data_IF_336440180232
#
_entry.id   IF_336440180232
#
_cell.length_a   1.000
_cell.length_b   1.000
_cell.length_c   1.000
_cell.angle_alpha   90.00
_cell.angle_beta   90.00
_cell.angle_gamma   90.00
#
_symmetry.space_group_name_H-M   'P 1'
#
loop_
_entity.id
_entity.type
_entity.pdbx_description
1 polymer ?
#
# COMPACT_ATOMS: atom_id res chain seq x y z
N UNK A 1 25.80 31.56 -33.63
CA UNK A 1 24.95 32.49 -32.24
C UNK A 1 23.87 31.34 -31.02
N UNK A 2 22.95 30.96 -32.27
CA UNK A 2 21.71 30.02 -31.38
C UNK A 2 22.34 29.08 -30.75
N UNK A 3 23.37 28.14 -30.79
CA UNK A 3 23.66 27.02 -30.35
C UNK A 3 24.25 27.45 -29.06
N UNK A 4 24.88 28.37 -28.77
CA UNK A 4 25.16 29.15 -27.53
C UNK A 4 23.98 29.93 -26.77
N UNK A 5 23.27 30.34 -27.21
CA UNK A 5 22.01 31.23 -26.95
C UNK A 5 21.05 29.95 -26.29
N UNK A 6 20.92 28.77 -27.17
CA UNK A 6 20.09 27.77 -26.60
C UNK A 6 20.76 26.75 -25.55
N UNK A 7 22.06 26.87 -25.58
CA UNK A 7 22.72 26.20 -24.44
C UNK A 7 22.35 27.27 -23.06
N UNK A 8 22.45 28.42 -22.84
CA UNK A 8 22.03 29.46 -21.76
C UNK A 8 20.85 29.40 -21.82
N UNK A 9 19.83 29.21 -22.49
CA UNK A 9 18.25 29.10 -22.51
C UNK A 9 17.72 27.53 -21.55
N UNK A 10 18.77 26.27 -21.87
CA UNK A 10 18.43 25.44 -21.99
C UNK A 10 18.84 25.23 -19.93
N UNK A 11 19.97 25.76 -20.41
CA UNK A 11 20.76 25.29 -18.27
C UNK A 11 20.29 26.30 -17.30
N UNK A 12 19.78 27.55 -18.04
CA UNK A 12 19.62 28.62 -17.05
C UNK A 12 18.24 29.49 -17.03
N UNK A 13 17.37 28.89 -18.01
CA UNK A 13 16.09 29.65 -18.11
C UNK A 13 14.95 29.05 -17.99
N UNK A 14 14.98 27.76 -18.62
CA UNK A 14 14.13 26.88 -18.76
C UNK A 14 13.22 26.36 -17.48
N UNK A 15 14.05 25.63 -16.35
CA UNK A 15 13.75 25.70 -15.13
C UNK A 15 13.49 26.37 -14.26
N UNK A 16 13.92 27.94 -14.31
CA UNK A 16 13.51 28.87 -13.38
C UNK A 16 11.60 29.24 -14.05
N UNK A 17 11.63 29.40 -15.35
CA UNK A 17 10.37 29.43 -16.36
C UNK A 17 9.57 28.74 -15.47
N UNK A 18 9.69 26.94 -15.83
CA UNK A 18 8.42 26.13 -15.39
C UNK A 18 8.31 26.56 -13.96
N UNK A 19 9.16 26.71 -12.91
CA UNK A 19 9.62 26.68 -11.61
C UNK A 19 7.40 28.58 -11.18
N UNK A 20 8.25 29.46 -12.32
CA UNK A 20 7.48 30.23 -11.68
C UNK A 20 6.27 30.25 -12.58
N UNK A 21 5.63 29.33 -13.75
CA UNK A 21 4.12 29.13 -14.10
C UNK A 21 3.86 27.86 -13.25
N UNK A 22 4.19 26.77 -12.88
CA UNK A 22 3.98 25.89 -11.54
C UNK A 22 3.78 26.40 -10.47
N UNK A 23 4.34 27.36 -9.91
CA UNK A 23 4.54 28.48 -8.80
C UNK A 23 2.96 29.85 -9.20
N UNK A 24 2.83 29.99 -10.07
CA UNK A 24 1.18 30.71 -10.98
C UNK A 24 0.26 30.20 -10.57
N UNK A 25 0.16 28.77 -10.42
CA UNK A 25 -0.93 27.50 -11.18
C UNK A 25 -1.35 27.16 -9.56
N UNK A 26 -0.44 26.70 -8.62
CA UNK A 26 -0.36 26.76 -7.25
C UNK A 26 -1.48 27.85 -6.40
N UNK A 27 -0.76 29.13 -6.83
CA UNK A 27 -1.63 30.52 -6.32
C UNK A 27 -2.61 30.42 -6.89
N UNK A 28 -3.33 30.27 -8.00
CA UNK A 28 -4.41 30.47 -8.89
C UNK A 28 -5.26 29.29 -7.85
N UNK A 29 -4.59 28.42 -7.70
CA UNK A 29 -5.71 27.56 -7.17
C UNK A 29 -5.65 27.18 -5.80
N UNK A 30 -4.64 28.00 -5.12
CA UNK A 30 -4.69 28.63 -3.53
C UNK A 30 -5.78 29.76 -3.43
N UNK A 31 -5.77 30.44 -4.38
CA UNK A 31 -6.85 31.62 -4.41
C UNK A 31 -8.35 31.32 -4.38
N UNK A 32 -8.48 30.56 -5.50
CA UNK A 32 -9.72 30.03 -5.43
C UNK A 32 -10.09 29.04 -4.70
N UNK A 33 -9.55 28.26 -3.70
CA UNK A 33 -9.94 27.98 -2.25
C UNK A 33 -9.50 28.51 -1.61
N UNK A 34 -9.31 29.86 -1.24
CA UNK A 34 -9.27 31.07 -0.29
C UNK A 34 -8.19 30.32 0.83
N UNK A 35 -6.97 29.67 0.30
CA UNK A 35 -6.30 29.32 0.93
C UNK A 35 -4.83 30.10 1.36
N UNK A 36 -4.98 31.14 0.56
CA UNK A 36 -4.01 31.83 0.85
C UNK A 36 -3.72 33.12 1.77
N UNK A 37 -3.27 32.51 2.76
CA UNK A 37 -2.66 33.37 4.12
C UNK A 37 -1.58 34.07 3.92
N UNK A 38 -1.18 34.88 4.24
CA UNK A 38 0.21 35.61 4.24
C UNK A 38 1.40 34.18 4.94
N UNK A 39 0.91 33.92 6.16
CA UNK A 39 1.55 32.79 6.86
C UNK A 39 2.44 31.47 5.82
N UNK A 40 1.06 31.30 4.52
CA UNK A 40 1.45 30.54 3.52
C UNK A 40 2.72 30.91 2.96
N UNK A 41 2.70 32.12 2.33
CA UNK A 41 3.23 32.89 1.60
C UNK A 41 4.64 32.82 1.80
N UNK A 42 4.73 33.61 3.58
CA UNK A 42 6.00 33.60 3.42
C UNK A 42 6.80 31.98 4.54
N UNK A 43 6.24 30.69 4.66
CA UNK A 43 6.12 29.53 4.86
C UNK A 43 6.95 29.18 3.28
N UNK A 44 5.93 28.98 2.10
CA UNK A 44 6.53 28.60 1.12
C UNK A 44 7.87 29.45 0.55
N UNK A 45 8.15 30.34 0.85
CA UNK A 45 9.35 31.19 0.38
C UNK A 45 10.81 31.03 1.11
N UNK A 46 10.41 30.55 2.76
CA UNK A 46 11.47 30.51 3.60
C UNK A 46 12.02 29.10 3.49
N UNK A 47 10.64 27.79 2.82
CA UNK A 47 11.36 26.83 2.45
C UNK A 47 11.88 26.65 1.42
N UNK A 48 11.73 27.59 -0.16
CA UNK A 48 12.69 27.19 -1.39
C UNK A 48 13.95 27.77 -1.14
N UNK A 49 13.68 28.85 0.24
CA UNK A 49 15.22 29.39 0.73
C UNK A 49 16.05 28.40 0.81
N UNK A 50 15.53 27.68 2.18
CA UNK A 50 16.12 26.70 2.91
C UNK A 50 16.44 25.33 1.47
N UNK A 51 15.65 25.55 0.65
CA UNK A 51 16.51 24.11 -0.01
C UNK A 51 17.30 24.70 -1.03
N UNK A 52 17.02 25.78 -1.50
CA UNK A 52 18.38 26.38 -2.34
C UNK A 52 19.13 26.85 -1.84
N UNK A 53 19.83 26.84 -0.57
CA UNK A 53 20.86 27.58 0.63
C UNK A 53 22.31 26.45 0.11
N UNK A 54 21.98 25.30 -0.09
CA UNK A 54 22.87 24.00 -0.58
C UNK A 54 23.27 24.21 -1.63
N UNK A 55 22.93 24.73 -2.55
CA UNK A 55 23.33 25.21 -4.15
C UNK A 55 25.04 25.13 -4.17
N UNK A 56 25.41 26.24 -2.95
CA UNK A 56 26.70 26.80 -2.67
C UNK A 56 27.63 25.51 -3.32
N UNK A 57 27.37 24.07 -2.34
CA UNK A 57 28.57 22.95 -2.76
C UNK A 57 28.73 23.14 -3.56
N UNK A 58 28.25 23.51 -4.74
CA UNK A 58 28.94 23.53 -6.67
C UNK A 58 29.87 23.86 -6.34
N UNK A 59 30.57 24.71 -5.69
CA UNK A 59 31.85 24.82 -5.08
C UNK A 59 32.92 23.57 -5.12
N UNK A 60 32.46 22.36 -5.08
CA UNK A 60 33.14 21.25 -4.30
C UNK A 60 33.41 20.33 -5.69
N UNK A 61 32.84 21.02 -7.17
CA UNK A 61 33.23 20.78 -8.61
C UNK A 61 33.25 19.07 -8.96
N UNK A 62 34.43 18.47 -8.59
CA UNK A 62 34.33 17.04 -8.72
C UNK A 62 33.66 16.31 -7.43
N UNK A 63 34.50 16.64 -6.39
CA UNK A 63 33.72 16.13 -4.88
C UNK A 63 32.18 16.49 -4.36
N UNK A 64 31.48 16.95 -5.12
CA UNK A 64 30.32 17.37 -5.48
C UNK A 64 29.68 15.87 -5.44
N UNK A 65 30.14 14.87 -6.67
CA UNK A 65 29.27 13.43 -7.21
C UNK A 65 31.06 12.84 -7.04
N UNK A 66 30.61 11.44 -6.53
CA UNK A 66 28.94 11.19 -5.12
C UNK A 66 29.32 11.59 -3.85
N UNK A 67 30.27 12.28 -3.03
CA UNK A 67 29.53 12.69 -1.47
C UNK A 67 29.14 13.73 -1.38
N UNK A 68 29.19 14.91 -1.92
CA UNK A 68 28.09 16.10 -1.57
C UNK A 68 26.58 15.99 -2.19
N UNK A 69 26.57 14.93 -3.05
CA UNK A 69 25.50 14.76 -3.30
C UNK A 69 24.44 13.70 -3.04
N UNK A 70 25.28 12.62 -1.94
CA UNK A 70 24.89 11.91 -1.27
C UNK A 70 24.54 12.67 -0.01
N UNK A 71 25.32 13.42 0.90
CA UNK A 71 25.28 14.06 2.06
C UNK A 71 24.26 15.01 1.73
N UNK A 72 23.42 15.59 0.94
CA UNK A 72 22.47 16.44 0.45
C UNK A 72 21.15 15.89 0.29
N UNK A 73 21.21 14.72 -0.02
CA UNK A 73 20.20 13.77 -0.08
C UNK A 73 19.99 13.83 1.20
N UNK A 74 20.78 12.89 2.56
CA UNK A 74 20.23 12.75 3.96
C UNK A 74 19.74 13.99 4.18
N UNK A 75 20.51 15.35 3.85
CA UNK A 75 20.43 16.60 4.74
C UNK A 75 18.50 16.83 4.49
N UNK A 76 18.28 16.81 2.85
CA UNK A 76 16.64 16.85 2.45
C UNK A 76 15.72 15.65 3.23
N UNK A 77 16.32 14.66 3.64
CA UNK A 77 15.35 13.37 3.91
C UNK A 77 15.09 14.24 5.71
N UNK A 78 15.96 14.74 5.76
CA UNK A 78 15.87 15.12 7.61
C UNK A 78 14.80 16.36 7.15
N UNK A 79 15.58 17.60 6.54
CA UNK A 79 14.32 18.52 6.13
C UNK A 79 12.92 18.33 5.86
N UNK A 80 13.06 17.09 5.01
CA UNK A 80 11.17 16.79 4.61
C UNK A 80 10.87 16.24 6.13
N UNK A 81 11.04 16.00 6.70
CA UNK A 81 10.73 15.37 7.83
C UNK A 81 10.69 16.21 8.59
N UNK A 82 11.35 17.62 9.40
CA UNK A 82 10.94 18.59 10.10
C UNK A 82 10.25 19.38 9.29
N UNK A 83 10.16 19.45 8.18
CA UNK A 83 9.32 20.30 7.24
C UNK A 83 7.57 20.13 7.27
N UNK A 84 7.39 18.81 7.45
CA UNK A 84 5.73 18.42 7.92
C UNK A 84 5.44 18.42 9.36
N UNK A 85 6.50 18.65 10.33
CA UNK A 85 6.66 18.94 11.85
C UNK A 85 6.04 20.48 11.82
N UNK A 86 6.61 21.22 10.54
CA UNK A 86 6.21 22.65 10.56
C UNK A 86 5.09 22.91 9.75
N UNK A 87 5.00 22.19 9.07
CA UNK A 87 3.52 22.22 8.26
C UNK A 87 2.06 21.94 9.23
N UNK A 88 2.62 20.75 10.06
CA UNK A 88 1.36 20.78 11.41
C UNK A 88 1.40 21.25 12.06
N UNK A 89 1.98 22.56 12.47
CA UNK A 89 1.75 23.45 13.37
C UNK A 89 1.11 25.19 12.72
N UNK A 90 2.04 25.54 11.50
CA UNK A 90 2.22 26.41 10.86
C UNK A 90 0.29 26.29 10.47
N UNK A 91 -0.01 24.97 9.72
CA UNK A 91 -1.15 25.34 9.13
C UNK A 91 -2.87 25.12 9.83
N UNK A 92 -3.72 25.34 9.38
CA UNK A 92 -4.82 24.94 10.17
C UNK A 92 -5.47 23.61 9.81
N UNK A 93 -6.14 22.66 10.78
CA UNK A 93 -6.53 21.27 10.39
C UNK A 93 -7.51 21.54 9.31
N UNK A 94 -8.51 22.08 9.16
CA UNK A 94 -9.54 21.96 7.76
C UNK A 94 -8.51 21.88 6.85
N UNK A 95 -7.25 22.46 6.52
CA UNK A 95 -6.48 22.45 5.40
C UNK A 95 -5.85 20.67 5.37
N UNK A 96 -5.33 20.52 6.67
CA UNK A 96 -4.49 19.25 7.24
C UNK A 96 -5.00 18.08 7.21
N UNK A 97 -6.15 18.09 7.19
CA UNK A 97 -7.40 16.68 6.50
C UNK A 97 -7.40 16.08 5.15
N UNK A 98 -6.89 17.11 4.24
CA UNK A 98 -6.69 16.90 2.86
C UNK A 98 -4.83 16.70 2.16
N UNK A 99 -4.72 15.17 2.44
CA UNK A 99 -3.18 14.70 1.94
C UNK A 99 -2.86 15.49 0.81
N UNK A 100 -3.86 15.50 -0.39
CA UNK A 100 -3.44 16.28 -1.37
C UNK A 100 -3.13 17.41 -1.47
N UNK A 101 -3.55 18.33 -0.82
CA UNK A 101 -2.62 19.53 -0.55
C UNK A 101 -1.32 19.39 0.28
N UNK A 102 -1.06 18.46 1.06
CA UNK A 102 0.22 18.48 1.69
C UNK A 102 1.04 18.09 0.53
N UNK A 103 1.03 16.81 0.01
CA UNK A 103 2.04 16.11 -1.39
C UNK A 103 2.06 17.46 -2.41
N UNK A 104 0.73 17.92 -2.94
CA UNK A 104 0.86 18.91 -3.85
C UNK A 104 1.71 20.15 -3.43
N UNK A 105 1.31 20.83 -1.84
CA UNK A 105 2.44 22.29 -1.84
C UNK A 105 3.80 21.25 -1.77
N UNK A 106 4.27 20.20 -0.75
CA UNK A 106 5.88 20.11 -0.95
C UNK A 106 6.02 20.05 -2.65
N UNK A 107 5.26 18.95 -3.06
CA UNK A 107 5.98 19.16 -4.64
C UNK A 107 6.18 19.88 -5.44
N UNK A 108 5.20 21.25 -5.39
CA UNK A 108 5.38 22.95 -6.18
C UNK A 108 7.03 23.28 -5.32
N UNK A 109 6.67 23.42 -4.00
CA UNK A 109 8.26 23.61 -3.37
C UNK A 109 9.51 23.01 -3.69
N UNK A 110 9.46 21.55 -3.67
CA UNK A 110 10.67 20.96 -4.23
C UNK A 110 10.90 21.17 -5.75
N UNK A 111 9.69 21.52 -6.68
CA UNK A 111 10.00 21.69 -8.36
C UNK A 111 10.62 23.68 -8.38
N UNK A 112 10.31 24.38 -7.67
CA UNK A 112 10.80 25.06 -7.23
C UNK A 112 12.10 25.60 -6.48
N UNK A 113 12.18 24.69 -5.55
CA UNK A 113 13.64 24.35 -5.03
C UNK A 113 14.82 24.05 -5.71
N UNK A 114 14.27 22.71 -6.79
CA UNK A 114 15.50 22.50 -7.62
C UNK A 114 15.35 23.24 -8.83
N UNK A 115 14.74 24.07 -9.43
CA UNK A 115 15.35 24.82 -10.22
C UNK A 115 15.95 26.35 -9.87
N UNK A 116 15.58 26.52 -9.02
CA UNK A 116 16.78 27.92 -8.30
C UNK A 116 18.01 27.08 -7.59
N UNK A 117 17.65 25.75 -7.46
CA UNK A 117 19.40 25.29 -6.50
C UNK A 117 19.99 24.88 -8.37
N UNK A 118 19.21 24.33 -9.34
CA UNK A 118 19.99 24.25 -10.65
C UNK A 118 20.87 25.29 -11.09
N UNK A 119 20.47 26.31 -11.09
CA UNK A 119 20.37 27.66 -11.62
C UNK A 119 21.73 28.24 -10.76
N UNK A 120 21.35 28.51 -9.29
CA UNK A 120 22.40 28.57 -8.17
C UNK A 120 23.69 27.89 -8.14
N UNK A 121 23.48 26.49 -8.39
CA UNK A 121 24.54 25.25 -8.36
C UNK A 121 25.80 25.77 -9.64
N UNK A 122 25.07 25.82 -10.78
CA UNK A 122 25.50 25.99 -12.12
C UNK A 122 25.91 27.36 -12.24
N UNK A 123 25.91 28.34 -11.34
CA UNK A 123 26.78 29.59 -11.05
C UNK A 123 28.11 29.30 -10.45
N UNK A 124 28.12 28.37 -9.64
CA UNK A 124 29.31 28.45 -8.51
C UNK A 124 30.14 26.79 -9.31
N UNK A 125 29.74 26.24 -10.19
CA UNK A 125 30.27 24.92 -10.81
C UNK A 125 30.11 24.78 -12.20
N UNK A 126 31.68 25.09 -12.71
CA UNK A 126 31.95 25.02 -14.02
C UNK A 126 31.67 23.86 -14.99
N UNK A 127 31.29 22.93 -14.84
CA UNK A 127 30.86 21.53 -14.81
C UNK A 127 29.29 21.55 -15.30
N UNK A 128 28.42 22.90 -15.04
CA UNK A 128 27.03 23.04 -15.54
C UNK A 128 26.23 21.81 -15.21
N UNK A 129 26.49 20.55 -14.86
CA UNK A 129 25.47 19.42 -14.47
C UNK A 129 24.41 19.90 -13.42
N UNK A 130 23.93 21.34 -13.16
CA UNK A 130 23.22 21.53 -12.06
C UNK A 130 21.59 21.23 -11.62
N UNK A 131 21.00 20.54 -12.84
CA UNK A 131 19.87 19.98 -13.26
C UNK A 131 19.84 18.69 -12.36
N UNK A 132 21.19 18.11 -12.79
CA UNK A 132 21.60 16.96 -12.36
C UNK A 132 21.44 16.75 -10.80
N UNK A 133 22.45 17.65 -10.49
CA UNK A 133 22.79 17.97 -9.11
C UNK A 133 21.51 17.95 -8.45
N UNK A 134 20.44 19.16 -8.75
CA UNK A 134 19.20 19.74 -8.15
C UNK A 134 18.41 17.91 -7.63
N UNK A 135 18.77 16.87 -8.38
CA UNK A 135 18.16 15.60 -8.17
C UNK A 135 18.34 15.46 -6.75
N UNK A 136 19.01 15.65 -6.19
CA UNK A 136 19.09 15.73 -4.62
C UNK A 136 18.09 16.00 -3.49
N UNK A 137 17.13 16.79 -4.21
CA UNK A 137 16.22 17.21 -3.43
C UNK A 137 15.14 16.65 -3.53
N UNK A 138 15.52 15.24 -4.01
CA UNK A 138 14.03 14.16 -4.73
C UNK A 138 13.56 13.60 -3.09
N UNK A 139 14.35 13.38 -2.30
CA UNK A 139 14.36 12.55 -1.10
C UNK A 139 13.61 14.00 -0.03
N UNK A 140 13.10 15.02 0.13
CA UNK A 140 12.34 15.64 0.58
C UNK A 140 11.10 15.37 0.75
N UNK A 141 10.46 14.81 -0.74
CA UNK A 141 9.09 13.99 -0.67
C UNK A 141 8.76 13.29 -0.19
N UNK A 142 9.83 11.94 0.35
CA UNK A 142 9.77 10.80 0.87
C UNK A 142 9.14 10.75 2.00
N UNK A 143 9.51 11.97 3.09
CA UNK A 143 8.73 11.76 4.51
C UNK A 143 7.11 12.25 4.34
N UNK A 144 6.18 12.80 3.35
CA UNK A 144 5.29 13.17 3.24
C UNK A 144 4.82 11.58 2.51
N UNK A 145 5.00 11.04 1.30
CA UNK A 145 4.63 9.88 1.20
C UNK A 145 5.02 8.83 1.92
N UNK A 146 5.95 8.55 3.01
CA UNK A 146 5.72 7.54 4.20
C UNK A 146 4.95 7.32 5.27
N UNK A 147 4.79 8.73 5.20
CA UNK A 147 3.59 9.13 6.58
C UNK A 147 2.27 8.78 6.01
N UNK A 148 1.74 9.08 4.65
CA UNK A 148 0.74 8.54 4.54
C UNK A 148 0.40 6.81 3.95
N UNK A 149 1.69 6.41 3.72
CA UNK A 149 1.77 4.83 3.58
C UNK A 149 1.35 4.41 4.94
N UNK A 150 2.36 4.54 6.11
CA UNK A 150 1.75 4.20 7.48
C UNK A 150 0.58 4.80 7.76
N UNK A 151 -0.12 5.70 8.02
CA UNK A 151 -1.71 6.15 7.93
C UNK A 151 -2.42 4.95 7.25
N UNK A 152 -1.89 4.96 5.91
CA UNK A 152 -3.19 3.82 5.31
C UNK A 152 -2.84 2.21 5.72
N UNK A 153 -1.94 1.94 6.17
CA UNK A 153 -1.76 0.69 6.36
C UNK A 153 -2.16 0.44 7.59
N UNK A 154 -2.18 1.61 8.54
CA UNK A 154 -3.30 1.70 10.01
C UNK A 154 -4.44 1.59 10.13
N UNK A 155 -4.97 2.22 8.69
CA UNK A 155 -6.07 2.64 8.96
C UNK A 155 -6.91 1.06 7.58
N UNK A 156 -6.23 0.02 7.73
CA UNK A 156 -6.95 -1.64 7.32
C UNK A 156 -7.64 -2.09 8.17
N UNK A 157 -8.60 -2.65 8.34
CA UNK A 157 -9.26 -3.04 9.56
C UNK A 157 -8.77 -4.53 9.11
N UNK A 158 -8.41 -4.80 10.36
CA UNK A 158 -8.14 -6.37 11.28
C UNK A 158 -9.31 -7.40 10.00
N UNK A 159 -8.83 -7.97 9.04
CA UNK A 159 -9.67 -9.16 8.61
C UNK A 159 -10.55 -10.09 9.32
N UNK A 160 -11.46 -9.63 9.87
CA UNK A 160 -12.53 -10.66 10.62
C UNK A 160 -12.94 -11.86 9.65
N UNK A 161 -12.85 -13.01 10.05
CA UNK A 161 -13.31 -14.62 9.06
C UNK A 161 -14.42 -14.84 9.78
N UNK A 162 -15.21 -15.40 9.15
CA UNK A 162 -16.06 -16.25 9.65
C UNK A 162 -16.06 -17.21 9.84
N UNK A 163 -15.77 -18.06 11.48
CA UNK A 163 -16.16 -19.68 11.74
C UNK A 163 -16.86 -20.13 11.35
N UNK A 164 -16.46 -21.20 10.93
CA UNK A 164 -16.92 -22.50 9.75
C UNK A 164 -17.00 -23.61 11.25
N UNK A 165 -18.51 -24.25 11.77
CA UNK A 165 -18.15 -25.41 12.58
C UNK A 165 -18.86 -26.26 11.88
N UNK A 166 -18.32 -27.33 12.73
CA UNK A 166 -18.44 -28.72 12.00
C UNK A 166 -20.31 -29.13 12.11
N UNK A 167 -20.56 -28.91 13.41
CA UNK A 167 -21.88 -29.18 14.62
C UNK A 167 -22.90 -28.08 13.69
N UNK A 168 -22.74 -27.07 12.76
CA UNK A 168 -23.59 -26.04 12.42
C UNK A 168 -24.64 -26.67 11.63
N UNK A 169 -26.12 -26.63 12.03
CA UNK A 169 -26.89 -27.18 11.18
C UNK A 169 -27.31 -25.64 10.34
N UNK A 170 -26.78 -25.69 9.09
CA UNK A 170 -26.68 -24.50 7.82
C UNK A 170 -28.40 -24.56 7.45
N UNK A 171 -28.89 -23.74 7.77
CA UNK A 171 -30.36 -23.74 7.00
C UNK A 171 -30.29 -23.52 5.39
N UNK A 172 -31.13 -24.47 5.13
CA UNK A 172 -31.73 -24.21 3.67
C UNK A 172 -32.06 -23.17 3.35
N UNK A 173 -31.63 -22.07 2.63
CA UNK A 173 -31.81 -21.09 1.90
C UNK A 173 -32.46 -21.95 0.33
N UNK A 174 -33.62 -22.18 -0.05
CA UNK A 174 -33.95 -22.94 -1.00
C UNK A 174 -33.16 -22.60 -2.48
N UNK A 175 -32.74 -23.62 -3.08
CA UNK A 175 -32.35 -22.71 -4.18
C UNK A 175 -33.17 -22.34 -5.57
N UNK A 176 -32.96 -21.54 -6.24
CA UNK A 176 -33.73 -21.32 -7.24
C UNK A 176 -32.93 -22.09 -8.14
N UNK A 177 -33.86 -22.13 -9.40
CA UNK A 177 -33.47 -23.15 -10.54
C UNK A 177 -31.90 -23.68 -10.55
N UNK A 178 -31.99 -24.43 -11.74
CA UNK A 178 -30.39 -25.14 -11.63
C UNK A 178 -29.84 -24.45 -12.78
N UNK A 179 -28.75 -23.87 -12.54
CA UNK A 179 -27.85 -23.27 -13.89
C UNK A 179 -27.00 -23.95 -13.73
N UNK A 180 -26.41 -25.01 -15.23
CA UNK A 180 -25.97 -26.24 -15.11
C UNK A 180 -24.49 -25.34 -14.92
N UNK A 181 -24.05 -25.37 -13.71
CA UNK A 181 -22.45 -25.25 -13.49
C UNK A 181 -21.79 -26.03 -13.63
N UNK A 182 -20.33 -25.99 -14.35
CA UNK A 182 -19.49 -26.92 -14.55
C UNK A 182 -18.78 -27.52 -13.65
N UNK A 183 -19.33 -29.06 -13.48
CA UNK A 183 -18.18 -29.90 -11.90
C UNK A 183 -16.57 -29.27 -12.37
N UNK A 184 -16.21 -29.31 -11.24
CA UNK A 184 -14.50 -29.23 -11.28
C UNK A 184 -14.29 -29.64 -9.73
N UNK A 185 -12.80 -29.97 -10.08
CA UNK A 185 -11.76 -30.36 -9.26
C UNK A 185 -10.87 -29.74 -8.46
N UNK A 186 -11.34 -29.89 -7.29
CA UNK A 186 -10.63 -28.70 -5.86
C UNK A 186 -9.93 -29.52 -5.63
N UNK A 187 -8.42 -28.92 -4.93
CA UNK A 187 -7.56 -29.55 -4.13
C UNK A 187 -7.71 -28.66 -2.38
N UNK A 188 -7.82 -29.51 -1.00
CA UNK A 188 -8.26 -28.75 -0.11
C UNK A 188 -6.53 -29.42 0.55
N UNK A 189 -6.14 -28.26 1.32
CA UNK A 189 -4.89 -28.63 2.38
C UNK A 189 -5.58 -28.78 3.56
N UNK A 190 -4.98 -29.39 4.47
CA UNK A 190 -6.04 -29.57 6.00
C UNK A 190 -4.88 -30.16 6.74
N UNK A 191 -4.66 -30.15 7.53
CA UNK A 191 -3.98 -31.60 8.85
C UNK A 191 -5.13 -31.81 9.80
N UNK A 192 -4.46 -33.59 10.02
CA UNK A 192 -5.48 -34.53 10.70
C UNK A 192 -5.53 -34.05 11.90
N UNK A 193 -4.52 -33.91 12.89
CA UNK A 193 -4.83 -33.53 14.49
C UNK A 193 -3.83 -31.97 14.86
N UNK A 194 -4.55 -31.50 15.78
CA UNK A 194 -4.57 -30.31 16.35
C UNK A 194 -3.17 -29.63 17.37
N UNK A 195 -2.46 -29.08 16.55
CA UNK A 195 -0.69 -29.13 16.08
C UNK A 195 -0.11 -29.75 15.72
N UNK A 196 -0.78 -30.52 14.66
CA UNK A 196 -0.22 -31.06 13.31
C UNK A 196 0.58 -30.09 12.08
N UNK A 197 1.96 -29.98 12.42
CA UNK A 197 2.55 -29.12 11.65
C UNK A 197 2.62 -29.26 10.25
N UNK A 198 2.47 -30.74 9.58
CA UNK A 198 2.32 -31.29 8.20
C UNK A 198 0.60 -31.29 7.57
N UNK A 199 0.37 -29.96 6.85
CA UNK A 199 -0.79 -30.39 6.25
C UNK A 199 -0.72 -31.68 4.98
N UNK A 200 -1.95 -32.50 5.03
CA UNK A 200 -1.86 -33.37 3.10
C UNK A 200 -3.21 -32.46 2.52
N UNK A 201 -2.99 -32.97 1.73
CA UNK A 201 -3.63 -32.42 0.61
C UNK A 201 -4.89 -33.75 0.13
N UNK A 202 -6.39 -33.41 0.03
CA UNK A 202 -7.37 -34.03 -0.34
C UNK A 202 -8.08 -33.44 -1.77
N UNK A 203 -7.99 -34.25 -2.62
CA UNK A 203 -8.66 -33.77 -3.65
C UNK A 203 -9.92 -34.24 -4.18
N UNK A 204 -11.02 -33.70 -3.97
CA UNK A 204 -12.39 -33.56 -4.56
C UNK A 204 -12.87 -32.90 -5.93
N UNK A 205 -14.37 -33.46 -6.00
CA UNK A 205 -15.33 -33.00 -7.20
C UNK A 205 -16.20 -32.15 -6.27
N UNK A 206 -16.42 -30.93 -7.15
CA UNK A 206 -17.52 -29.83 -6.75
C UNK A 206 -18.41 -29.33 -7.52
N UNK A 207 -19.03 -29.16 -7.37
CA UNK A 207 -20.37 -28.38 -8.38
C UNK A 207 -20.28 -26.97 -7.85
N UNK A 208 -19.85 -26.02 -9.25
CA UNK A 208 -19.95 -24.61 -8.38
C UNK A 208 -21.65 -23.46 -7.90
N UNK A 209 -22.28 -24.83 -7.86
CA UNK A 209 -24.01 -24.33 -7.13
C UNK A 209 -23.67 -24.37 -5.31
N UNK A 210 -22.76 -25.47 -5.21
CA UNK A 210 -22.63 -26.51 -3.83
C UNK A 210 -22.36 -25.04 -2.89
N UNK A 211 -23.22 -25.07 -1.40
CA UNK A 211 -22.84 -24.30 -0.46
C UNK A 211 -21.21 -25.26 0.34
N UNK A 212 -20.46 -23.98 -0.18
CA UNK A 212 -18.91 -24.67 0.65
C UNK A 212 -19.11 -25.34 1.98
N UNK A 213 -19.48 -25.08 2.79
CA UNK A 213 -19.63 -25.41 4.39
C UNK A 213 -20.34 -26.96 4.13
N UNK A 214 -21.64 -27.08 3.47
CA UNK A 214 -22.11 -28.29 3.61
C UNK A 214 -21.47 -29.02 2.79
N UNK A 215 -20.77 -28.55 1.47
CA UNK A 215 -19.65 -29.70 0.63
C UNK A 215 -18.21 -30.24 1.54
N UNK A 216 -17.92 -29.13 2.64
CA UNK A 216 -16.80 -29.93 3.16
C UNK A 216 -16.96 -30.56 4.19
N UNK A 217 -18.37 -30.65 5.29
CA UNK A 217 -18.49 -31.70 6.13
C UNK A 217 -18.89 -32.68 5.32
N UNK A 218 -19.29 -32.81 4.19
CA UNK A 218 -19.35 -34.08 3.03
C UNK A 218 -17.92 -34.81 2.83
N UNK A 219 -17.05 -33.79 2.57
CA UNK A 219 -15.63 -34.27 2.44
C UNK A 219 -15.05 -34.55 3.70
N UNK A 220 -15.06 -34.17 4.66
CA UNK A 220 -14.49 -34.42 5.46
C UNK A 220 -15.10 -36.26 6.65
N UNK A 221 -16.79 -36.25 5.96
CA UNK A 221 -17.16 -37.50 6.70
C UNK A 221 -16.98 -39.01 5.61
N UNK A 222 -16.73 -38.62 4.37
CA UNK A 222 -16.52 -39.18 3.25
C UNK A 222 -15.32 -39.70 3.90
N UNK A 223 -13.82 -38.92 3.95
CA UNK A 223 -12.96 -39.13 4.54
C UNK A 223 -12.29 -39.84 5.74
N UNK A 224 -13.78 -39.61 6.82
CA UNK A 224 -12.95 -40.15 7.90
C UNK A 224 -13.85 -41.90 7.77
N UNK A 225 -14.68 -42.08 6.84
CA UNK A 225 -15.40 -43.20 6.94
C UNK A 225 -14.40 -43.87 5.83
N UNK A 226 -13.71 -43.38 5.20
CA UNK A 226 -13.07 -44.20 4.05
C UNK A 226 -11.30 -44.18 4.60
N UNK A 227 -10.59 -43.75 5.70
CA UNK A 227 -9.64 -44.33 6.66
C UNK A 227 -10.20 -43.70 8.18
N UNK A 228 -10.63 -44.43 8.24
CA UNK A 228 -11.06 -44.59 10.37
C UNK A 228 -9.46 -45.56 11.18
N UNK A 229 -8.26 -45.38 10.45
CA UNK A 229 -7.22 -45.47 11.41
C UNK A 229 -6.90 -44.48 11.53
N UNK A 230 -6.66 -43.40 10.67
CA UNK A 230 -5.86 -41.72 11.13
C UNK A 230 -7.24 -40.66 10.40
N UNK A 231 -8.23 -40.71 11.23
CA UNK A 231 -9.52 -39.32 11.13
C UNK A 231 -9.04 -37.95 11.24
N UNK A 232 -9.49 -37.23 10.14
CA UNK A 232 -9.61 -35.74 10.80
C UNK A 232 -10.21 -35.49 11.90
N UNK A 233 -9.28 -35.18 12.98
CA UNK A 233 -10.43 -34.56 14.38
C UNK A 233 -11.27 -33.11 14.12
N UNK A 234 -11.86 -33.24 14.10
CA UNK A 234 -13.31 -32.25 13.94
C UNK A 234 -13.75 -31.43 15.50
N UNK A 235 -13.62 -31.94 16.29
CA UNK A 235 -14.19 -32.00 17.84
C UNK A 235 -12.93 -32.73 18.80
N UNK A 236 -12.93 -31.96 20.11
CA UNK A 236 -12.23 -31.97 20.93
C UNK A 236 -13.18 -32.89 21.94
N UNK A 237 -14.08 -33.06 21.96
CA UNK A 237 -14.98 -33.97 22.73
C UNK A 237 -15.66 -32.81 23.75
N UNK A 238 -15.78 -31.53 24.14
CA UNK A 238 -16.54 -30.79 24.51
C UNK A 238 -17.32 -29.74 23.24
N UNK A 239 -16.58 -29.13 22.88
CA UNK A 239 -16.30 -28.50 21.66
C UNK A 239 -15.74 -28.40 20.18
N UNK A 240 -16.43 -28.29 19.32
CA UNK A 240 -16.24 -28.55 17.86
C UNK A 240 -14.76 -27.23 17.41
N UNK A 241 -13.95 -27.60 16.92
CA UNK A 241 -13.10 -26.56 16.10
C UNK A 241 -13.50 -25.90 15.32
N UNK A 242 -13.07 -24.62 15.04
CA UNK A 242 -13.52 -23.75 14.44
C UNK A 242 -12.62 -23.68 13.15
N UNK A 243 -13.23 -23.13 11.89
CA UNK A 243 -12.41 -23.36 10.65
C UNK A 243 -12.45 -22.33 9.67
N UNK A 244 -11.17 -21.85 9.44
CA UNK A 244 -10.90 -20.56 8.51
C UNK A 244 -10.40 -21.48 7.31
N UNK A 245 -11.37 -20.74 5.95
CA UNK A 245 -11.05 -21.05 4.67
C UNK A 245 -10.43 -19.83 4.05
N UNK A 246 -9.38 -20.32 3.56
CA UNK A 246 -8.63 -19.59 2.13
C UNK A 246 -7.90 -19.84 0.84
N UNK A 247 -7.83 -18.92 0.01
CA UNK A 247 -7.28 -20.20 -1.58
C UNK A 247 -5.60 -19.47 -1.71
N UNK A 248 -4.72 -20.01 -1.67
CA UNK A 248 -3.45 -19.68 -1.83
C UNK A 248 -3.29 -19.69 -3.25
N UNK A 249 -3.32 -19.34 -4.07
CA UNK A 249 -2.70 -19.07 -5.43
C UNK A 249 -1.38 -18.96 -5.39
N UNK A 250 -0.18 -18.48 -5.25
CA UNK A 250 0.99 -18.50 -5.14
C UNK A 250 1.33 -17.77 -3.73
N UNK A 251 3.15 -17.92 -3.75
CA UNK A 251 3.55 -17.42 -2.41
C UNK A 251 3.67 -15.71 -2.54
N UNK A 252 3.51 -15.38 -3.36
CA UNK A 252 3.33 -13.74 -3.97
C UNK A 252 1.84 -13.12 -3.75
N UNK A 253 0.83 -14.13 -3.81
CA UNK A 253 -0.25 -13.60 -3.88
C UNK A 253 -1.15 -13.32 -2.52
N UNK A 254 -1.63 -12.22 -2.10
CA UNK A 254 -1.98 -12.39 -0.66
C UNK A 254 -3.64 -13.80 -0.81
N UNK A 255 -3.48 -13.92 0.75
CA UNK A 255 -4.56 -14.96 0.86
C UNK A 255 -5.97 -14.23 0.23
N UNK A 256 -7.00 -15.21 -0.16
CA UNK A 256 -8.18 -14.58 -0.77
C UNK A 256 -9.21 -15.27 0.43
N UNK A 257 -9.44 -14.90 1.46
CA UNK A 257 -10.87 -15.49 2.18
C UNK A 257 -12.02 -16.04 1.47
N UNK A 258 -12.44 -17.28 2.00
CA UNK A 258 -13.51 -18.23 1.24
C UNK A 258 -14.57 -17.92 2.21
N UNK A 259 -15.89 -17.48 2.34
CA UNK A 259 -17.13 -17.68 3.42
C UNK A 259 -17.88 -18.82 3.00
N UNK A 260 -17.83 -19.58 4.40
CA UNK A 260 -18.54 -21.22 4.38
C UNK A 260 -20.15 -21.20 4.07
N UNK A 261 -20.35 -20.43 4.07
CA UNK A 261 -21.70 -19.70 4.13
C UNK A 261 -22.68 -19.48 2.04
N UNK A 262 -21.30 -19.30 1.52
CA UNK A 262 -21.54 -18.98 0.16
C UNK A 262 -20.94 -20.02 -0.73
N UNK A 263 -21.55 -20.37 -2.13
CA UNK A 263 -21.56 -21.35 -2.59
C UNK A 263 -20.10 -21.22 -3.62
N UNK A 264 -19.43 -22.20 -4.51
CA UNK A 264 -18.06 -21.95 -5.16
C UNK A 264 -17.99 -21.08 -6.02
N UNK A 265 -19.07 -20.77 -6.56
CA UNK A 265 -19.14 -19.96 -7.50
C UNK A 265 -19.69 -18.32 -7.10
N UNK A 266 -20.46 -18.62 -6.14
CA UNK A 266 -20.25 -16.85 -5.25
C UNK A 266 -18.94 -16.60 -4.54
N UNK A 267 -17.84 -17.63 -4.02
CA UNK A 267 -16.89 -17.31 -3.27
C UNK A 267 -15.46 -17.59 -4.79
N UNK A 268 -15.92 -17.05 -5.77
CA UNK A 268 -15.31 -17.20 -7.21
C UNK A 268 -14.01 -18.14 -7.18
N UNK A 269 -14.51 -19.60 -6.69
CA UNK A 269 -13.41 -20.53 -6.86
C UNK A 269 -13.53 -21.18 -8.14
N UNK A 270 -12.00 -21.12 -8.25
CA UNK A 270 -12.01 -21.99 -10.07
C UNK A 270 -10.83 -23.27 -9.75
N UNK A 271 -11.05 -23.80 -10.82
CA UNK A 271 -10.22 -25.35 -11.46
C UNK A 271 -8.52 -25.26 -10.61
N UNK A 272 -8.03 -24.10 -10.22
CA UNK A 272 -7.06 -24.02 -10.55
C UNK A 272 -5.73 -23.55 -9.02
N UNK A 273 -7.26 -23.76 -8.17
CA UNK A 273 -6.89 -23.19 -6.63
C UNK A 273 -7.19 -24.08 -5.46
N UNK A 274 -6.04 -24.20 -4.60
CA UNK A 274 -5.68 -24.78 -3.89
C UNK A 274 -6.34 -24.06 -2.62
N UNK A 275 -7.58 -24.40 -1.81
CA UNK A 275 -8.31 -24.31 -0.86
C UNK A 275 -7.31 -24.54 0.33
N UNK A 276 -6.98 -24.17 1.03
CA UNK A 276 -6.44 -24.06 2.69
C UNK A 276 -7.62 -24.02 4.02
N UNK A 277 -7.72 -24.94 4.27
CA UNK A 277 -8.78 -25.16 5.85
C UNK A 277 -7.73 -25.05 6.84
N UNK A 278 -7.99 -24.31 7.52
CA UNK A 278 -6.75 -23.74 8.92
C UNK A 278 -7.83 -24.03 10.25
N UNK A 279 -7.72 -25.03 10.92
CA UNK A 279 -8.35 -24.89 12.41
C UNK A 279 -7.73 -23.41 13.51
N UNK A 280 -8.78 -22.94 13.70
CA UNK A 280 -8.94 -21.92 14.79
C UNK A 280 -9.59 -22.14 16.24
N UNK A 281 -8.61 -22.43 17.28
CA UNK A 281 -9.11 -22.25 18.72
C UNK A 281 -10.08 -21.42 18.75
N UNK A 282 -11.06 -21.58 18.90
CA UNK A 282 -12.48 -20.29 19.52
C UNK A 282 -11.74 -20.53 21.01
N UNK A 283 -10.60 -18.93 21.75
CA UNK A 283 -10.79 -18.85 22.64
C UNK A 283 -11.80 -17.88 22.48
N UNK A 284 -12.47 -18.13 24.69
CA UNK A 284 -13.51 -16.96 24.41
C UNK A 284 -13.64 -16.17 24.35
N UNK A 285 -12.52 -15.59 23.95
CA UNK A 285 -12.95 -13.82 23.65
C UNK A 285 -13.77 -13.22 22.95
N UNK A 286 -13.98 -14.54 21.81
CA UNK A 286 -14.27 -13.60 20.33
C UNK A 286 -15.91 -14.05 20.83
N UNK A 287 -16.71 -14.78 21.42
CA UNK A 287 -17.91 -15.16 21.43
C UNK A 287 -18.39 -13.76 22.19
N UNK A 288 -17.92 -12.66 22.13
CA UNK A 288 -18.59 -10.94 23.07
C UNK A 288 -18.61 -10.23 22.24
N UNK A 289 -18.15 -10.01 20.57
CA UNK A 289 -18.70 -9.20 20.04
C UNK A 289 -19.69 -9.41 18.50
#
# INVERSE_FOLDING_TARGET
MDTYLNGIIANYLLMPLIAVVMGGIAIVVAKKNHFLTKKMILYFLSGCVILVLPSISGLFVYNFMPYGYILLQLFYFITGGLNLLIMDTVFEDSVKKHYIFEISFITVMTVAGMAFFSVFFNLCNKLHYGIWASTCLLPFLFPSVYRKACRSFWDIPVEVYKLWLYSSEQEYHGQEEPEYQPMFVIDVELTRKPGDTDPFRLTAKVSGNMNFGQWFKCLLDEYNKKTPSNPVQCYNGQEDYGWVFYVKHSYFHARRYIDPEMTFSANKLKREYTVVARRVFVTDKEKKN
#
